data_IF_719663224254
#
_entry.id   IF_719663224254
#
_cell.length_a   1.000
_cell.length_b   1.000
_cell.length_c   1.000
_cell.angle_alpha   90.00
_cell.angle_beta   90.00
_cell.angle_gamma   90.00
#
_symmetry.space_group_name_H-M   'P 1'
#
loop_
_entity.id
_entity.type
_entity.pdbx_description
1 polymer ?
#
# COMPACT_ATOMS: atom_id res chain seq x y z
N UNK A 1 -0.92 -7.62 5.88
CA UNK A 1 -2.26 -7.78 7.00
C UNK A 1 -2.65 -6.70 7.57
N UNK A 2 -3.07 -5.88 6.85
CA UNK A 2 -3.59 -4.17 7.83
C UNK A 2 -4.83 -3.52 6.74
N UNK A 3 -5.24 -2.59 7.26
CA UNK A 3 -5.77 -1.47 6.10
C UNK A 3 -7.42 -1.69 6.25
N UNK A 4 -7.83 -2.65 5.94
CA UNK A 4 -9.18 -2.92 6.00
C UNK A 4 -10.02 -2.41 7.22
N UNK A 5 -9.99 -2.75 8.58
CA UNK A 5 -10.55 -2.61 9.59
C UNK A 5 -10.59 -0.82 9.69
N UNK A 6 -9.31 -0.25 9.52
CA UNK A 6 -9.19 1.03 9.78
C UNK A 6 -10.41 1.55 8.55
N UNK A 7 -10.57 1.22 7.23
CA UNK A 7 -11.25 1.50 6.54
C UNK A 7 -12.77 1.53 6.83
N UNK A 8 -13.08 0.06 7.59
CA UNK A 8 -14.53 0.14 7.81
C UNK A 8 -14.61 1.49 8.95
N UNK A 9 -13.72 1.81 10.12
CA UNK A 9 -13.84 2.30 11.09
C UNK A 9 -14.09 3.47 10.79
N UNK A 10 -13.59 4.08 9.64
CA UNK A 10 -13.40 5.01 8.99
C UNK A 10 -15.02 5.92 8.49
N UNK A 11 -14.86 4.88 7.81
CA UNK A 11 -16.78 4.44 6.61
C UNK A 11 -17.52 4.80 7.75
N UNK A 12 -17.54 3.96 8.66
CA UNK A 12 -19.16 4.00 9.57
C UNK A 12 -18.79 5.82 10.84
N UNK A 13 -18.20 6.26 10.92
CA UNK A 13 -18.01 7.58 10.93
C UNK A 13 -18.28 8.99 10.05
N UNK A 14 -18.55 8.36 8.64
CA UNK A 14 -18.57 9.25 7.83
C UNK A 14 -17.64 9.76 6.75
N UNK A 15 -16.45 9.08 6.93
CA UNK A 15 -15.22 9.57 6.43
C UNK A 15 -14.89 9.44 4.83
N UNK A 16 -14.27 10.51 3.99
CA UNK A 16 -13.81 9.73 2.90
C UNK A 16 -12.39 9.33 3.20
N UNK A 17 -12.10 8.13 2.42
CA UNK A 17 -10.87 6.92 2.49
C UNK A 17 -10.39 6.90 1.24
N UNK A 18 -9.41 6.65 0.95
CA UNK A 18 -8.26 6.95 -0.35
C UNK A 18 -7.07 5.58 0.39
N UNK A 19 -7.30 4.51 -0.08
CA UNK A 19 -6.31 3.41 0.15
C UNK A 19 -5.11 2.90 -1.39
N UNK A 20 -3.84 3.29 -1.11
CA UNK A 20 -3.37 2.40 -1.56
C UNK A 20 -2.28 0.92 -1.10
N UNK A 21 -2.02 0.52 -2.09
CA UNK A 21 -0.34 -0.62 -2.18
C UNK A 21 0.44 -1.01 -2.75
N UNK A 22 1.67 -0.66 -2.05
CA UNK A 22 2.43 -0.76 -2.48
C UNK A 22 3.12 -2.43 -2.38
N UNK A 23 2.85 -2.51 -4.29
CA UNK A 23 3.84 -4.30 -4.01
C UNK A 23 5.14 -4.15 -3.87
N UNK A 24 4.92 -5.40 -3.03
CA UNK A 24 6.15 -5.49 -2.40
C UNK A 24 7.11 -7.48 -2.55
N UNK A 25 6.43 -7.74 -3.75
CA UNK A 25 6.59 -9.38 -3.99
C UNK A 25 5.58 -9.71 -4.41
N UNK A 26 5.77 -10.18 -5.86
CA UNK A 26 4.55 -11.34 -6.45
C UNK A 26 4.07 -12.71 -5.14
N UNK A 27 2.90 -13.25 -5.54
CA UNK A 27 2.41 -14.07 -4.79
C UNK A 27 3.27 -15.42 -5.54
N UNK A 28 3.56 -16.37 -4.85
CA UNK A 28 4.03 -17.58 -4.81
C UNK A 28 2.57 -18.60 -5.40
N UNK A 29 2.85 -18.91 -6.56
CA UNK A 29 1.21 -19.58 -7.18
C UNK A 29 1.42 -21.10 -6.83
N UNK A 30 2.83 -21.61 -6.90
CA UNK A 30 3.27 -23.26 -6.78
C UNK A 30 4.08 -23.60 -5.87
N UNK A 31 4.13 -24.41 -5.20
CA UNK A 31 4.60 -24.78 -3.98
C UNK A 31 5.48 -26.13 -4.71
N UNK A 32 6.86 -25.49 -5.65
CA UNK A 32 7.84 -26.61 -5.48
C UNK A 32 8.87 -25.83 -4.92
N UNK A 33 10.33 -27.30 -4.96
CA UNK A 33 11.34 -26.66 -3.99
C UNK A 33 12.12 -25.51 -4.48
N UNK A 34 12.07 -25.28 -5.44
CA UNK A 34 12.78 -24.20 -6.20
C UNK A 34 12.33 -22.77 -6.08
N UNK A 35 10.67 -22.55 -5.92
CA UNK A 35 10.04 -21.64 -5.71
C UNK A 35 10.09 -20.92 -4.50
N UNK A 36 10.93 -18.88 -5.06
CA UNK A 36 10.98 -18.49 -3.63
C UNK A 36 9.70 -18.59 -3.02
N UNK A 37 10.11 -18.63 -1.59
CA UNK A 37 8.61 -17.90 -0.65
C UNK A 37 8.89 -16.69 -0.21
N UNK A 38 7.57 -15.90 0.41
CA UNK A 38 7.80 -14.90 0.48
C UNK A 38 8.85 -14.26 1.95
N UNK A 39 9.43 -13.80 1.74
CA UNK A 39 10.53 -13.09 2.98
C UNK A 39 9.88 -11.64 2.99
N UNK A 40 10.22 -11.34 4.47
CA UNK A 40 9.68 -9.73 5.07
C UNK A 40 11.10 -8.87 4.41
N UNK A 41 12.35 -9.45 4.27
CA UNK A 41 13.54 -8.72 4.20
C UNK A 41 13.32 -8.21 2.63
N UNK A 42 12.77 -9.20 1.82
CA UNK A 42 12.38 -8.18 0.39
C UNK A 42 11.55 -7.26 0.41
N UNK A 43 10.56 -7.70 1.07
CA UNK A 43 9.11 -6.33 1.36
C UNK A 43 10.09 -5.35 1.97
N UNK A 44 10.79 -5.02 3.24
CA UNK A 44 11.61 -4.05 3.56
C UNK A 44 12.56 -3.30 2.15
N UNK A 45 12.93 -4.03 1.94
CA UNK A 45 13.76 -3.74 0.64
C UNK A 45 13.24 -3.06 -0.52
N UNK A 46 12.21 -3.72 -0.94
CA UNK A 46 11.43 -3.24 -2.05
C UNK A 46 10.41 -1.65 -1.49
N UNK A 47 9.73 -1.41 0.27
CA UNK A 47 9.66 -0.42 0.41
C UNK A 47 11.03 0.87 0.77
N UNK A 48 12.00 0.54 0.73
CA UNK A 48 12.94 1.48 0.55
C UNK A 48 13.04 1.66 -0.36
N UNK A 49 13.56 0.33 -0.80
CA UNK A 49 13.45 1.29 -3.04
C UNK A 49 12.53 2.19 -3.37
N UNK A 50 11.56 2.40 -3.23
CA UNK A 50 10.39 2.72 -3.59
C UNK A 50 9.79 4.08 -2.59
N UNK A 51 10.68 3.94 -1.47
CA UNK A 51 10.40 5.72 -0.88
C UNK A 51 10.37 6.85 -1.21
N UNK A 52 11.31 7.36 -2.49
CA UNK A 52 11.10 8.63 -2.85
C UNK A 52 10.04 8.75 -3.89
N UNK A 53 9.46 7.56 -4.75
CA UNK A 53 8.58 7.74 -5.36
C UNK A 53 7.36 7.49 -4.51
N UNK A 54 6.87 7.10 -3.44
CA UNK A 54 6.09 7.20 -3.27
C UNK A 54 5.83 8.26 -2.06
N UNK A 55 6.46 8.83 -1.64
CA UNK A 55 6.53 10.32 -0.84
C UNK A 55 6.34 11.26 -1.89
N UNK A 56 6.71 11.53 -3.20
CA UNK A 56 6.36 12.24 -4.50
C UNK A 56 4.81 12.14 -5.00
N UNK A 57 4.26 10.85 -4.89
CA UNK A 57 2.99 10.65 -4.93
C UNK A 57 2.06 11.07 -4.23
N UNK A 58 2.04 10.85 -2.87
CA UNK A 58 1.61 10.83 -1.20
C UNK A 58 1.23 12.53 -1.72
N UNK A 59 2.42 13.41 -1.36
CA UNK A 59 2.59 14.87 -1.79
C UNK A 59 1.53 15.42 -2.50
N UNK A 60 1.52 14.96 -4.11
CA UNK A 60 1.13 15.52 -5.14
C UNK A 60 -0.55 15.15 -4.87
N UNK A 61 -0.85 14.16 -4.45
CA UNK A 61 -2.00 13.84 -4.00
C UNK A 61 -2.77 14.41 -2.89
N UNK A 62 -2.13 15.04 -1.69
CA UNK A 62 -2.75 15.79 -0.71
C UNK A 62 -2.67 17.19 -0.92
N UNK A 63 -1.60 17.48 -2.31
CA UNK A 63 -1.75 18.78 -2.65
C UNK A 63 -3.25 19.54 -3.62
N UNK A 64 -3.31 17.74 -4.00
CA UNK A 64 -4.97 18.09 -4.82
C UNK A 64 -6.34 17.42 -4.16
N UNK A 65 -6.30 17.14 -3.20
CA UNK A 65 -7.39 16.38 -1.92
C UNK A 65 -8.11 17.09 -2.25
N UNK A 66 -8.24 18.75 -1.81
CA UNK A 66 -9.35 19.53 -1.53
C UNK A 66 -10.06 19.87 -2.67
N UNK A 67 -9.53 18.97 -4.06
CA UNK A 67 -10.28 19.62 -5.27
C UNK A 67 -11.10 18.53 -5.62
N UNK A 68 -11.30 17.60 -4.80
CA UNK A 68 -11.83 16.09 -5.13
C UNK A 68 -13.02 15.94 -4.44
N UNK A 69 -13.30 16.35 -2.66
CA UNK A 69 -14.29 16.83 -2.01
C UNK A 69 -15.07 17.71 -1.71
N UNK A 70 -15.11 18.87 -2.34
CA UNK A 70 -15.58 19.83 -2.08
C UNK A 70 -16.59 20.01 -3.38
#
# INVERSE_FOLDING_TARGET
>A
MSTAHEVIAAKHCGLHVFGLSLITNLCVMEFDVETPTANHLEVLQVGQDREEELKKLLRGLIEKIDKIFL
#
